data_IF_476967701092
#
_entry.id   IF_476967701092
#
_cell.length_a   1.000
_cell.length_b   1.000
_cell.length_c   1.000
_cell.angle_alpha   90.00
_cell.angle_beta   90.00
_cell.angle_gamma   90.00
#
_symmetry.space_group_name_H-M   'P 1'
#
loop_
_entity.id
_entity.type
_entity.pdbx_description
1 polymer ?
#
# COMPACT_ATOMS: atom_id res chain seq x y z
N UNK A 1 -28.34 8.96 -5.11
CA UNK A 1 -26.92 9.27 -5.10
C UNK A 1 -26.33 8.06 -4.57
N UNK A 2 -26.07 7.04 -5.09
CA UNK A 2 -25.22 6.38 -3.95
C UNK A 2 -24.33 6.79 -3.64
N UNK A 3 -23.30 7.32 -1.90
CA UNK A 3 -22.40 8.03 -1.81
C UNK A 3 -21.41 6.82 -2.01
N UNK A 4 -20.55 7.91 -3.10
CA UNK A 4 -19.10 6.96 -3.39
C UNK A 4 -18.43 7.34 -2.61
N UNK A 5 -18.30 5.56 -1.41
CA UNK A 5 -17.39 5.63 -0.55
C UNK A 5 -16.22 5.37 -0.68
N UNK A 6 -15.53 6.32 0.12
CA UNK A 6 -14.00 6.26 0.03
C UNK A 6 -13.30 5.39 1.31
N UNK A 7 -12.44 4.14 1.14
CA UNK A 7 -12.22 3.55 2.53
C UNK A 7 -10.14 3.44 2.61
N UNK A 8 -9.54 3.70 3.75
CA UNK A 8 -8.58 3.07 3.86
C UNK A 8 -8.08 2.05 3.69
N UNK A 9 -7.07 1.20 3.24
CA UNK A 9 -6.37 -0.38 3.01
C UNK A 9 -5.11 -0.16 4.10
N UNK A 10 -4.94 -0.73 5.20
CA UNK A 10 -3.45 -0.89 5.96
C UNK A 10 -3.27 -2.57 5.44
N UNK A 11 -2.75 -2.98 5.06
CA UNK A 11 -1.87 -4.41 5.14
C UNK A 11 -1.49 -4.34 6.24
N UNK A 12 -1.46 -5.45 7.13
CA UNK A 12 -0.71 -5.59 8.14
C UNK A 12 0.59 -5.84 8.44
N UNK A 13 1.34 -6.78 7.17
CA UNK A 13 2.37 -7.38 6.82
C UNK A 13 3.11 -6.75 6.04
N UNK A 14 2.64 -4.93 5.80
CA UNK A 14 3.48 -4.46 5.26
C UNK A 14 4.59 -3.29 6.01
N UNK A 15 5.30 -2.33 6.40
CA UNK A 15 5.53 -1.75 7.24
C UNK A 15 4.88 -0.54 7.17
N UNK A 16 4.71 0.83 8.24
CA UNK A 16 3.86 1.85 7.64
C UNK A 16 3.97 2.70 7.01
N UNK A 17 2.94 3.06 6.91
CA UNK A 17 3.32 4.49 5.82
C UNK A 17 4.50 5.51 6.26
N UNK A 18 5.40 5.65 5.17
CA UNK A 18 6.35 6.62 5.48
C UNK A 18 6.27 8.09 5.48
N UNK A 19 5.19 8.81 5.48
CA UNK A 19 4.51 10.13 5.71
C UNK A 19 3.23 9.56 6.21
N UNK A 20 2.35 10.70 5.78
CA UNK A 20 0.58 11.01 6.27
C UNK A 20 -0.04 10.58 5.46
N UNK A 21 -0.21 9.36 4.65
CA UNK A 21 -0.76 8.62 3.79
C UNK A 21 -1.40 7.32 3.92
N UNK A 22 -2.41 7.08 2.99
CA UNK A 22 -3.01 5.17 3.59
C UNK A 22 -1.72 4.03 2.56
N UNK A 23 -1.90 2.91 2.47
CA UNK A 23 -1.02 2.14 2.14
C UNK A 23 -1.78 2.31 0.23
N UNK A 24 -2.94 2.19 0.46
CA UNK A 24 -3.87 2.35 -0.60
C UNK A 24 -5.46 3.01 -0.35
N UNK A 25 -6.06 3.34 -0.69
CA UNK A 25 -7.61 3.81 -0.44
C UNK A 25 -8.43 3.05 -1.79
N UNK A 26 -9.41 2.54 -1.42
CA UNK A 26 -10.71 1.99 -1.98
C UNK A 26 -11.83 3.07 -2.27
N UNK A 27 -11.94 3.23 -3.35
CA UNK A 27 -13.07 4.13 -3.82
C UNK A 27 -14.57 3.13 -4.24
N UNK A 28 -15.37 2.92 -4.06
CA UNK A 28 -16.69 2.61 -4.62
C UNK A 28 -17.55 3.32 -4.58
N UNK A 29 -18.50 2.73 -5.76
CA UNK A 29 -19.68 4.28 -6.50
C UNK A 29 -19.88 2.98 -7.98
N UNK A 30 -20.01 3.86 -8.78
CA UNK A 30 -20.18 3.49 -10.49
C UNK A 30 -19.25 2.16 -10.93
N UNK A 31 -17.98 2.32 -10.45
CA UNK A 31 -16.89 1.19 -10.38
C UNK A 31 -16.13 1.57 -9.20
N UNK A 32 -15.45 0.14 -9.15
CA UNK A 32 -14.35 -0.23 -7.96
C UNK A 32 -13.21 -0.07 -7.98
N UNK A 33 -12.62 1.02 -7.31
CA UNK A 33 -11.02 1.61 -7.58
C UNK A 33 -10.02 1.40 -6.83
N UNK A 34 -9.26 0.87 -7.05
CA UNK A 34 -8.11 0.84 -5.81
C UNK A 34 -7.09 1.75 -6.29
N UNK A 35 -6.31 2.76 -5.67
CA UNK A 35 -5.17 3.56 -5.76
C UNK A 35 -4.24 3.63 -4.67
N UNK A 36 -3.17 3.08 -4.88
CA UNK A 36 -2.02 2.52 -4.92
C UNK A 36 -1.18 3.94 -4.11
N UNK A 37 -0.61 3.63 -3.14
CA UNK A 37 0.90 4.60 -2.94
C UNK A 37 2.10 4.10 -3.66
N UNK A 38 2.60 4.27 -3.82
CA UNK A 38 4.10 4.49 -3.71
C UNK A 38 4.66 3.20 -3.37
N UNK A 39 5.03 1.71 -3.52
CA UNK A 39 5.78 0.68 -2.66
C UNK A 39 7.31 1.01 -2.50
N UNK A 40 7.89 0.95 -1.46
CA UNK A 40 9.22 0.70 -1.37
C UNK A 40 9.82 -0.50 -0.47
N UNK A 41 10.47 -1.09 -1.13
CA UNK A 41 11.37 -2.28 -0.34
C UNK A 41 11.76 -2.27 1.40
N UNK A 42 11.10 -1.91 2.26
CA UNK A 42 10.82 -1.42 3.30
C UNK A 42 9.99 -2.68 4.42
N UNK A 43 10.87 -3.41 4.60
CA UNK A 43 10.25 -4.98 5.78
C UNK A 43 9.87 -4.08 6.78
N UNK A 44 8.60 -4.63 7.43
CA UNK A 44 8.26 -4.26 8.79
C UNK A 44 8.34 -4.01 9.53
N UNK A 45 10.44 -4.42 9.88
CA UNK A 45 11.40 -4.23 10.67
C UNK A 45 11.98 -2.90 10.27
N UNK A 46 11.76 -1.98 9.38
CA UNK A 46 12.08 -1.07 8.62
C UNK A 46 13.47 -1.07 8.16
N UNK A 47 13.91 -2.21 7.83
CA UNK A 47 14.93 -2.45 6.89
C UNK A 47 14.77 -2.79 5.26
N UNK A 48 16.15 -2.41 4.41
CA UNK A 48 15.69 -2.86 3.23
C UNK A 48 16.72 -4.11 2.46
N UNK A 49 16.52 -5.07 1.68
CA UNK A 49 17.45 -5.98 1.54
C UNK A 49 18.22 -5.55 0.94
N UNK A 50 19.35 -6.00 0.43
CA UNK A 50 20.75 -5.13 -0.17
C UNK A 50 20.25 -5.51 -1.81
N UNK A 51 20.06 -6.58 -1.98
CA UNK A 51 19.53 -6.98 -3.44
C UNK A 51 18.33 -6.61 -4.16
N UNK A 52 18.78 -6.15 -5.82
CA UNK A 52 17.37 -5.44 -6.15
C UNK A 52 16.21 -6.80 -6.19
N UNK A 53 16.93 -8.01 -6.47
CA UNK A 53 16.30 -9.08 -6.07
C UNK A 53 15.18 -8.77 -4.68
N UNK A 54 16.01 -9.08 -3.94
CA UNK A 54 15.76 -8.72 -2.48
C UNK A 54 14.11 -7.68 -2.64
N UNK A 55 14.51 -6.30 -2.73
CA UNK A 55 13.86 -5.48 -3.06
C UNK A 55 12.78 -5.48 -3.43
N UNK A 56 12.53 -6.20 -4.44
CA UNK A 56 11.36 -6.50 -5.82
C UNK A 56 10.87 -7.55 -4.90
N UNK A 57 11.23 -8.21 -4.00
CA UNK A 57 9.86 -9.64 -3.61
C UNK A 57 9.25 -8.91 -2.31
N UNK A 58 9.67 -8.00 -1.45
CA UNK A 58 9.45 -6.65 -0.66
C UNK A 58 8.36 -5.92 -1.32
N UNK A 59 8.13 -5.46 -2.59
CA UNK A 59 7.31 -4.83 -3.15
C UNK A 59 6.11 -5.40 -3.49
N UNK A 60 6.46 -6.92 -4.06
CA UNK A 60 5.16 -7.66 -4.92
C UNK A 60 4.44 -8.69 -4.24
N UNK A 61 5.56 -9.49 -2.96
CA UNK A 61 4.75 -10.72 -2.41
C UNK A 61 3.31 -10.16 -1.79
#
# INVERSE_FOLDING_TARGET
MDAMGISEIQPGSMAPPAANYAHAVAVDGAERLVFTSGVVPTMPDGTVPPTLEGQARVVWA
#
